data_IF_171025431843
#
_entry.id   IF_171025431843
#
_cell.length_a   1.000
_cell.length_b   1.000
_cell.length_c   1.000
_cell.angle_alpha   90.00
_cell.angle_beta   90.00
_cell.angle_gamma   90.00
#
_symmetry.space_group_name_H-M   'P 1'
#
loop_
_entity.id
_entity.type
_entity.pdbx_description
1 polymer ?
#
# COMPACT_ATOMS: atom_id res chain seq x y z
N UNK A 1 18.80 -23.40 -5.83
CA UNK A 1 17.34 -24.32 -6.02
C UNK A 1 16.88 -22.53 -5.56
N UNK A 2 16.69 -21.46 -6.55
CA UNK A 2 16.31 -20.50 -5.84
C UNK A 2 14.82 -19.59 -6.23
N UNK A 3 14.20 -19.02 -4.83
CA UNK A 3 12.67 -18.69 -5.47
C UNK A 3 12.79 -18.31 -7.05
N UNK A 4 13.60 -18.06 -7.86
CA UNK A 4 13.68 -17.59 -9.14
C UNK A 4 12.53 -18.65 -9.93
N UNK A 5 13.38 -20.37 -10.01
CA UNK A 5 13.04 -21.54 -10.58
C UNK A 5 11.11 -21.52 -9.83
N UNK A 6 11.00 -21.58 -9.13
CA UNK A 6 9.53 -21.38 -8.31
C UNK A 6 8.85 -20.48 -9.25
N UNK A 7 9.19 -19.00 -8.99
CA UNK A 7 8.59 -18.32 -9.84
C UNK A 7 8.52 -17.98 -11.03
N UNK A 8 9.45 -18.73 -11.86
CA UNK A 8 9.46 -19.11 -13.34
C UNK A 8 8.25 -20.28 -13.36
N UNK A 9 8.08 -20.98 -12.93
CA UNK A 9 7.47 -22.32 -12.86
C UNK A 9 6.22 -21.82 -12.32
N UNK A 10 5.66 -21.05 -11.49
CA UNK A 10 4.61 -20.57 -11.13
C UNK A 10 4.03 -19.52 -12.39
N UNK A 11 4.99 -18.74 -13.29
CA UNK A 11 4.90 -18.35 -14.43
C UNK A 11 4.22 -18.21 -15.16
N UNK A 12 5.04 -19.93 -15.49
CA UNK A 12 4.79 -20.60 -16.98
C UNK A 12 3.80 -21.36 -16.58
N UNK A 13 2.98 -21.92 -15.74
CA UNK A 13 1.48 -22.73 -15.01
C UNK A 13 0.58 -21.48 -15.91
N UNK A 14 0.53 -20.16 -14.90
CA UNK A 14 -0.30 -19.10 -14.99
C UNK A 14 -0.48 -18.82 -16.57
N UNK A 15 0.26 -18.68 -17.49
CA UNK A 15 0.49 -18.24 -18.54
C UNK A 15 -0.03 -18.96 -19.47
N UNK A 16 0.16 -20.65 -19.47
CA UNK A 16 -0.26 -21.65 -20.09
C UNK A 16 -1.86 -21.78 -19.72
N UNK A 17 -2.24 -21.85 -18.51
CA UNK A 17 -3.56 -21.66 -17.98
C UNK A 17 -4.49 -20.20 -18.69
N UNK A 18 -3.60 -19.07 -18.84
CA UNK A 18 -3.83 -17.65 -19.43
C UNK A 18 -4.66 -17.95 -21.05
N UNK A 19 -3.70 -19.24 -21.59
CA UNK A 19 -3.66 -19.40 -22.64
C UNK A 19 -5.25 -20.23 -23.27
N UNK A 20 -4.87 -21.22 -22.39
CA UNK A 20 -6.13 -22.03 -23.07
C UNK A 20 -7.50 -21.48 -22.48
N UNK A 21 -7.30 -21.02 -21.26
CA UNK A 21 -8.84 -20.15 -21.25
C UNK A 21 -9.73 -19.16 -21.74
N UNK A 22 -7.96 -18.24 -22.57
CA UNK A 22 -8.54 -17.53 -23.37
C UNK A 22 -9.73 -17.16 -24.80
N UNK A 23 -9.16 -18.39 -24.85
CA UNK A 23 -10.30 -18.79 -26.18
C UNK A 23 -11.60 -18.95 -26.38
N UNK A 24 -12.13 -19.17 -24.83
CA UNK A 24 -13.41 -19.41 -25.17
C UNK A 24 -14.08 -19.18 -23.65
N UNK A 25 -13.12 -18.59 -22.50
CA UNK A 25 -14.06 -18.80 -20.99
C UNK A 25 -13.59 -17.44 -20.54
N UNK A 26 -13.04 -16.13 -20.98
CA UNK A 26 -12.93 -14.94 -20.35
C UNK A 26 -13.17 -14.39 -19.21
N UNK A 27 -14.66 -14.76 -18.66
CA UNK A 27 -15.32 -14.55 -17.86
C UNK A 27 -14.74 -15.26 -16.51
N UNK A 28 -14.61 -16.60 -16.93
CA UNK A 28 -14.07 -17.16 -16.07
C UNK A 28 -12.75 -17.04 -15.48
N UNK A 29 -11.66 -16.96 -16.67
CA UNK A 29 -10.39 -16.18 -16.28
C UNK A 29 -10.09 -14.94 -15.50
N UNK A 30 -11.19 -14.00 -15.60
CA UNK A 30 -11.40 -13.25 -15.20
C UNK A 30 -11.71 -13.13 -13.16
N UNK A 31 -12.77 -13.94 -12.90
CA UNK A 31 -13.24 -14.26 -11.86
C UNK A 31 -11.94 -15.07 -11.07
N UNK A 32 -11.51 -15.94 -11.84
CA UNK A 32 -10.43 -16.83 -11.07
C UNK A 32 -8.85 -15.87 -11.15
N UNK A 33 -8.80 -15.55 -11.35
CA UNK A 33 -7.55 -13.86 -11.24
C UNK A 33 -8.09 -12.97 -10.27
N UNK A 34 -9.45 -12.68 -10.31
CA UNK A 34 -9.57 -11.83 -9.43
C UNK A 34 -9.71 -12.36 -7.91
N UNK A 35 -10.19 -13.60 -7.71
CA UNK A 35 -9.90 -14.73 -6.50
C UNK A 35 -8.54 -15.09 -6.10
N UNK A 36 -7.37 -14.72 -6.79
CA UNK A 36 -6.16 -15.61 -6.67
C UNK A 36 -5.56 -14.38 -6.12
N UNK A 37 -5.96 -12.76 -6.87
CA UNK A 37 -4.87 -11.90 -6.06
C UNK A 37 -5.75 -11.10 -4.83
N UNK A 38 -7.04 -11.74 -4.62
CA UNK A 38 -7.87 -11.40 -3.02
C UNK A 38 -6.73 -12.60 -2.39
N UNK A 39 -6.47 -13.08 -2.57
CA UNK A 39 -5.87 -14.30 -1.59
C UNK A 39 -4.40 -14.32 -1.75
N UNK A 40 -3.43 -13.55 -2.41
CA UNK A 40 -2.15 -12.99 -2.64
C UNK A 40 -1.99 -11.83 -1.99
N UNK A 41 -2.90 -10.57 -1.87
CA UNK A 41 -2.64 -9.66 -0.71
C UNK A 41 -3.39 -10.33 0.60
N UNK A 42 -4.20 -11.03 0.50
CA UNK A 42 -4.32 -11.87 2.36
C UNK A 42 -2.94 -12.57 2.84
N UNK A 43 -2.45 -13.27 1.66
CA UNK A 43 -0.90 -13.66 2.06
C UNK A 43 -0.31 -12.77 2.71
N UNK A 44 -0.01 -11.93 1.81
CA UNK A 44 1.35 -10.42 1.99
C UNK A 44 0.67 -10.61 3.28
N UNK A 45 -0.31 -9.81 3.65
CA UNK A 45 -0.85 -9.40 4.63
C UNK A 45 -0.56 -10.14 6.39
N UNK A 46 -1.08 -11.77 5.70
CA UNK A 46 -0.71 -12.65 6.60
C UNK A 46 0.67 -12.83 7.26
N UNK A 47 1.73 -12.40 6.04
CA UNK A 47 2.88 -12.86 6.47
C UNK A 47 3.51 -11.52 7.11
N UNK A 48 3.44 -10.42 6.51
CA UNK A 48 4.16 -8.85 7.62
C UNK A 48 2.98 -9.12 8.68
N UNK A 49 1.76 -9.58 9.27
CA UNK A 49 1.70 -10.29 10.71
C UNK A 49 2.10 -11.09 11.23
N UNK A 50 2.83 -12.14 10.57
CA UNK A 50 3.27 -13.64 11.20
C UNK A 50 4.90 -12.87 11.51
N UNK A 51 5.79 -11.60 11.09
CA UNK A 51 7.23 -11.04 10.83
C UNK A 51 6.56 -10.13 11.25
N UNK A 52 5.80 -8.69 11.87
CA UNK A 52 6.21 -7.92 12.63
C UNK A 52 7.04 -7.89 13.89
N UNK A 53 6.95 -8.94 14.25
CA UNK A 53 8.44 -8.72 15.81
C UNK A 53 9.24 -9.81 15.74
N UNK A 54 9.60 -10.18 14.08
CA UNK A 54 10.45 -10.74 13.91
C UNK A 54 11.73 -9.87 12.81
N UNK A 55 11.60 -10.32 11.89
CA UNK A 55 12.37 -9.99 10.62
C UNK A 55 11.63 -8.27 10.45
N UNK A 56 10.84 -8.02 10.24
CA UNK A 56 10.29 -6.67 10.16
C UNK A 56 10.24 -5.66 11.49
N UNK A 57 10.81 -6.06 12.45
CA UNK A 57 10.79 -5.64 13.82
C UNK A 57 11.65 -4.65 13.69
N UNK A 58 12.43 -3.82 12.82
CA UNK A 58 13.28 -2.57 12.64
C UNK A 58 13.25 -2.45 11.18
N UNK A 59 12.06 -1.89 10.71
CA UNK A 59 11.45 -1.56 9.48
C UNK A 59 11.65 -0.44 9.26
N UNK A 60 12.46 -0.06 8.41
CA UNK A 60 13.05 1.68 8.34
C UNK A 60 12.54 2.56 7.30
N UNK A 61 13.30 3.23 6.98
CA UNK A 61 12.46 4.35 5.73
C UNK A 61 12.52 3.85 4.52
N UNK A 62 14.10 3.29 4.46
CA UNK A 62 14.14 2.87 2.79
C UNK A 62 13.50 1.11 3.09
N UNK A 63 13.30 0.58 3.61
CA UNK A 63 12.66 -1.13 3.37
C UNK A 63 11.30 -0.81 3.53
N UNK A 64 10.86 0.44 4.01
CA UNK A 64 9.22 0.88 3.60
C UNK A 64 9.26 1.16 2.30
N UNK A 65 10.09 2.15 1.76
CA UNK A 65 9.91 2.88 0.79
C UNK A 65 9.66 1.44 -0.74
N UNK A 66 10.91 0.81 -0.53
CA UNK A 66 10.97 -0.18 -0.89
C UNK A 66 9.55 -1.47 -1.29
N UNK A 67 8.95 -1.65 -0.07
CA UNK A 67 8.09 -2.55 -0.31
C UNK A 67 6.27 -2.08 -1.02
N UNK A 68 6.98 -0.33 -0.26
CA UNK A 68 6.00 0.48 -0.89
C UNK A 68 5.53 0.74 -2.47
N UNK A 69 7.12 0.30 -3.46
CA UNK A 69 7.00 0.04 -4.30
C UNK A 69 7.03 -0.90 -5.24
N UNK A 70 7.14 -2.40 -4.43
CA UNK A 70 6.66 -3.57 -5.10
C UNK A 70 5.35 -3.61 -5.04
N UNK A 71 4.38 -2.82 -3.80
CA UNK A 71 2.95 -3.18 -3.97
C UNK A 71 2.59 -2.46 -4.99
N UNK A 72 2.76 -1.12 -4.68
CA UNK A 72 2.23 -0.39 -6.21
C UNK A 72 2.81 -0.48 -7.79
N UNK A 73 4.17 -1.28 -7.86
CA UNK A 73 4.00 -2.55 -9.00
C UNK A 73 2.96 -3.48 -9.40
N UNK A 74 2.78 -4.76 -7.81
CA UNK A 74 1.79 -5.45 -7.93
C UNK A 74 0.34 -4.98 -8.05
N UNK A 75 0.10 -3.55 -7.94
CA UNK A 75 -1.35 -3.15 -7.83
C UNK A 75 -1.80 -2.38 -9.32
N UNK A 76 -0.35 -2.25 -9.98
CA UNK A 76 -0.22 -1.72 -11.46
C UNK A 76 -0.44 -2.62 -12.61
N UNK A 77 0.15 -3.66 -12.34
CA UNK A 77 0.23 -5.00 -13.23
C UNK A 77 -1.22 -5.66 -12.86
N UNK A 78 -1.63 -5.85 -11.56
CA UNK A 78 -2.84 -6.75 -11.21
C UNK A 78 -4.04 -5.44 -11.61
N UNK A 79 -3.45 -4.27 -11.60
CA UNK A 79 -5.20 -3.95 -11.54
C UNK A 79 -6.17 -4.43 -12.63
N UNK A 80 -6.52 -4.54 -13.63
CA UNK A 80 -7.36 -5.28 -14.07
C UNK A 80 -8.46 -6.39 -13.39
N UNK A 81 -7.30 -7.06 -12.44
CA UNK A 81 -7.52 -8.37 -11.68
C UNK A 81 -8.16 -8.03 -10.22
N UNK A 82 -7.94 -6.68 -9.95
CA UNK A 82 -8.03 -6.17 -8.40
C UNK A 82 -9.58 -5.92 -8.07
N UNK A 83 -10.23 -7.11 -7.39
CA UNK A 83 -11.44 -6.51 -6.78
C UNK A 83 -11.31 -5.94 -5.45
N UNK A 84 -12.98 -5.56 -5.18
CA UNK A 84 -13.18 -4.27 -3.97
C UNK A 84 -12.62 -4.95 -2.80
N UNK A 85 -12.82 -6.41 -2.53
CA UNK A 85 -12.15 -7.20 -1.26
C UNK A 85 -10.42 -7.06 -1.30
N UNK A 86 -9.78 -7.20 -2.35
CA UNK A 86 -8.24 -7.12 -2.52
C UNK A 86 -7.82 -5.51 -2.43
N UNK A 87 -8.63 -4.32 -2.95
CA UNK A 87 -7.92 -2.99 -2.98
C UNK A 87 -8.18 -2.41 -1.11
N UNK A 88 -9.02 -3.19 -0.88
CA UNK A 88 -9.60 -3.12 1.09
C UNK A 88 -8.14 -3.76 1.78
N UNK A 89 -8.11 -4.64 1.91
CA UNK A 89 -6.62 -5.68 2.05
C UNK A 89 -5.57 -5.08 1.91
N UNK A 90 -4.97 -4.83 0.27
CA UNK A 90 -4.07 -3.99 0.20
C UNK A 90 -3.74 -2.81 1.06
N UNK A 91 -5.08 -1.94 0.92
CA UNK A 91 -4.75 -0.25 1.71
C UNK A 91 -4.63 -0.60 2.97
N UNK A 92 -5.38 -1.91 4.04
CA UNK A 92 -5.06 -2.34 5.38
C UNK A 92 -3.58 -2.83 5.42
N UNK A 93 -2.79 -3.45 4.48
CA UNK A 93 -1.12 -3.89 4.29
C UNK A 93 -0.61 -2.37 4.16
N UNK A 94 -0.84 -1.32 3.48
CA UNK A 94 -0.06 -0.55 3.32
C UNK A 94 -0.46 0.52 4.65
N UNK A 95 -1.44 0.28 5.40
CA UNK A 95 -1.35 1.27 6.11
C UNK A 95 -1.20 0.38 7.88
N UNK A 96 -0.62 -0.81 8.14
CA UNK A 96 -0.08 -1.83 8.80
C UNK A 96 1.65 -1.42 8.02
N UNK A 97 2.01 -1.37 7.36
CA UNK A 97 3.32 -0.89 6.73
C UNK A 97 4.04 0.50 7.66
N UNK A 98 2.96 1.00 7.10
CA UNK A 98 3.06 2.81 7.36
C UNK A 98 3.53 3.06 9.19
N UNK A 99 1.87 2.33 9.82
CA UNK A 99 1.97 2.31 11.12
C UNK A 99 3.61 1.56 11.84
N UNK A 100 4.22 0.31 11.24
CA UNK A 100 5.43 -0.43 11.56
C UNK A 100 6.46 1.00 11.19
N UNK A 101 6.45 1.28 10.37
CA UNK A 101 7.94 1.94 9.90
C UNK A 101 7.63 3.28 10.62
N UNK A 102 7.07 3.70 11.59
CA UNK A 102 6.38 4.98 12.57
C UNK A 102 7.05 4.15 13.57
N UNK A 103 6.47 3.23 14.27
CA UNK A 103 6.51 2.96 15.72
C UNK A 103 8.62 2.73 15.22
N UNK A 104 9.55 2.52 14.45
CA UNK A 104 10.42 1.54 14.62
C UNK A 104 11.70 2.87 13.81
N UNK A 105 10.96 4.13 13.57
CA UNK A 105 11.41 5.57 13.94
C UNK A 105 11.52 5.95 15.48
N UNK A 106 10.62 5.72 16.21
CA UNK A 106 10.35 6.33 17.64
C UNK A 106 11.24 5.28 18.71
N UNK A 107 11.23 4.04 18.27
CA UNK A 107 12.30 2.82 19.05
C UNK A 107 13.77 3.20 18.71
N UNK A 108 14.26 3.95 18.05
CA UNK A 108 15.63 3.94 17.83
C UNK A 108 16.07 5.10 18.49
N UNK A 109 15.17 6.20 19.42
CA UNK A 109 15.48 7.56 19.80
C UNK A 109 15.48 7.22 21.55
N UNK A 110 14.76 5.60 21.89
CA UNK A 110 15.11 5.35 23.41
C UNK A 110 16.31 4.66 24.00
N UNK A 111 17.55 4.85 23.69
CA UNK A 111 18.63 4.54 24.64
C UNK A 111 18.32 5.12 25.40
N UNK A 112 18.87 4.37 26.80
CA UNK A 112 18.62 4.90 28.50
C UNK A 112 20.11 5.20 28.87
N UNK A 113 20.39 6.51 29.20
CA UNK A 113 21.04 6.92 30.59
C UNK A 113 22.80 6.70 30.17
N UNK A 114 23.66 7.70 30.50
CA UNK A 114 24.30 7.52 31.65
C UNK A 114 25.04 9.48 31.71
N UNK A 115 24.25 9.55 32.94
CA UNK A 115 24.84 10.79 33.40
C UNK A 115 26.22 10.67 33.96
N UNK A 116 27.05 11.06 33.25
CA UNK A 116 28.25 11.56 33.19
C UNK A 116 28.37 13.45 33.87
N UNK A 117 28.42 13.84 34.85
CA UNK A 117 28.61 14.86 35.30
C UNK A 117 29.78 15.75 34.35
N UNK A 118 29.48 16.89 34.26
CA UNK A 118 30.35 17.61 32.98
C UNK A 118 31.74 18.34 34.35
N UNK A 119 32.42 18.08 34.00
CA UNK A 119 33.68 19.11 34.66
C UNK A 119 34.43 20.01 34.01
N UNK A 120 34.38 21.23 33.62
CA UNK A 120 34.95 22.35 33.37
C UNK A 120 35.86 21.73 32.15
N UNK A 121 36.05 22.46 31.07
CA UNK A 121 37.37 22.80 30.21
C UNK A 121 37.34 22.95 28.92
N UNK A 122 37.78 23.91 28.54
CA UNK A 122 38.04 23.61 27.04
C UNK A 122 37.18 23.66 25.90
N UNK A 123 37.78 24.74 24.48
CA UNK A 123 37.08 25.04 23.51
C UNK A 123 38.10 23.33 22.60
N UNK A 124 37.35 22.93 21.71
CA UNK A 124 37.46 22.84 20.40
C UNK A 124 36.70 22.26 19.66
N UNK A 125 36.26 22.78 18.08
CA UNK A 125 35.37 22.23 17.12
C UNK A 125 35.01 20.82 16.88
N UNK A 126 33.68 20.48 17.27
CA UNK A 126 33.47 19.23 16.24
C UNK A 126 31.98 19.73 15.75
N UNK A 127 31.90 19.56 14.48
CA UNK A 127 30.44 19.50 13.69
C UNK A 127 29.89 18.27 14.18
N UNK A 128 28.93 18.24 15.10
CA UNK A 128 28.08 17.20 14.74
C UNK A 128 26.69 17.72 16.13
N UNK A 129 25.76 18.21 14.71
CA UNK A 129 24.65 18.66 15.60
C UNK A 129 23.29 18.59 14.43
N UNK A 130 23.73 17.83 13.24
CA UNK A 130 22.69 17.44 12.09
C UNK A 130 22.10 15.77 12.12
N UNK A 131 22.92 14.91 13.56
CA UNK A 131 21.82 13.96 13.38
C UNK A 131 21.57 13.59 15.06
N UNK A 132 20.62 14.57 15.37
CA UNK A 132 19.86 14.44 16.90
C UNK A 132 18.65 14.42 16.35
N UNK A 133 17.89 12.71 16.04
CA UNK A 133 16.44 12.80 16.42
C UNK A 133 15.53 13.17 15.52
N UNK A 134 15.90 13.38 13.90
CA UNK A 134 14.56 13.41 13.06
C UNK A 134 13.41 12.08 13.38
N UNK A 135 12.96 12.39 14.19
CA UNK A 135 11.89 11.13 14.11
C UNK A 135 11.05 11.48 12.65
N UNK A 136 10.63 10.70 11.82
CA UNK A 136 10.05 10.26 10.50
C UNK A 136 8.74 10.78 10.43
N UNK A 137 8.08 11.75 10.22
CA UNK A 137 6.26 11.46 10.18
C UNK A 137 5.70 10.60 9.30
N UNK A 138 4.90 10.09 9.35
CA UNK A 138 4.05 8.92 8.55
C UNK A 138 4.02 9.89 7.22
N UNK A 139 3.75 11.21 7.81
CA UNK A 139 3.71 12.29 6.31
C UNK A 139 4.91 12.04 4.80
N UNK A 140 6.06 12.10 6.04
CA UNK A 140 6.79 12.11 5.44
C UNK A 140 7.68 10.58 4.80
N UNK A 141 7.09 9.92 5.47
CA UNK A 141 7.51 8.64 4.81
C UNK A 141 6.69 8.64 3.82
N UNK A 142 5.63 8.81 3.45
CA UNK A 142 4.28 8.75 2.51
C UNK A 142 5.03 9.48 1.07
N UNK A 143 5.67 10.70 1.46
CA UNK A 143 6.13 11.56 0.35
C UNK A 143 7.55 11.03 0.02
N UNK A 144 8.64 10.58 0.99
CA UNK A 144 9.36 9.35 0.01
C UNK A 144 8.83 7.96 -0.31
N UNK A 145 8.10 7.63 -0.12
CA UNK A 145 7.45 6.31 -1.13
C UNK A 145 7.01 6.74 -2.26
N UNK A 146 6.18 7.56 -2.11
CA UNK A 146 5.89 8.79 -3.55
C UNK A 146 7.08 8.96 -4.46
N UNK A 147 7.94 9.81 -3.98
CA UNK A 147 8.89 10.07 -4.61
C UNK A 147 9.79 8.50 -5.21
N UNK A 148 9.98 7.89 -4.67
CA UNK A 148 10.77 6.12 -4.67
C UNK A 148 10.00 5.77 -5.84
N UNK A 149 8.75 5.44 -5.79
CA UNK A 149 8.00 5.04 -6.91
C UNK A 149 7.63 5.98 -8.24
N UNK A 150 7.91 7.22 -8.20
CA UNK A 150 7.78 8.07 -9.20
C UNK A 150 9.28 7.79 -10.36
N UNK A 151 9.87 7.60 -9.19
CA UNK A 151 11.37 7.40 -10.17
C UNK A 151 11.44 6.41 -10.71
N UNK A 152 10.86 4.83 -10.01
CA UNK A 152 11.53 3.80 -10.25
C UNK A 152 10.69 2.44 -11.13
N UNK A 153 9.13 3.15 -10.39
CA UNK A 153 8.70 2.42 -10.58
C UNK A 153 8.14 2.24 -12.72
N UNK A 154 7.94 3.12 -12.89
CA UNK A 154 8.00 3.22 -14.89
C UNK A 154 9.13 2.57 -15.49
N UNK A 155 10.59 2.67 -14.85
CA UNK A 155 11.52 1.57 -15.33
C UNK A 155 11.41 0.52 -14.93
N UNK A 156 10.87 0.06 -14.21
CA UNK A 156 10.73 -1.28 -13.63
C UNK A 156 9.56 -2.07 -14.32
N UNK A 157 8.22 -1.60 -14.64
CA UNK A 157 7.75 -1.95 -15.70
C UNK A 157 8.05 -2.15 -17.11
N UNK A 158 8.67 -1.15 -17.71
CA UNK A 158 9.54 -1.41 -18.75
C UNK A 158 10.27 -2.70 -19.03
N UNK A 159 11.35 -2.90 -17.96
CA UNK A 159 12.08 -3.95 -17.44
C UNK A 159 11.60 -5.43 -17.79
N UNK A 160 9.96 -5.31 -16.74
CA UNK A 160 9.46 -6.41 -17.09
C UNK A 160 8.76 -6.41 -17.68
N UNK A 161 8.06 -5.70 -18.87
CA UNK A 161 7.11 -5.78 -20.11
C UNK A 161 6.70 -7.14 -20.53
N UNK A 162 7.88 -7.76 -20.92
CA UNK A 162 7.20 -8.95 -21.86
C UNK A 162 6.65 -10.28 -20.57
N UNK A 163 7.12 -9.79 -19.23
CA UNK A 163 6.40 -10.76 -18.25
C UNK A 163 5.44 -10.81 -18.38
N UNK A 164 5.11 -8.95 -18.19
CA UNK A 164 3.25 -8.64 -17.53
C UNK A 164 2.70 -8.80 -18.51
N UNK A 165 3.02 -8.19 -20.09
CA UNK A 165 1.88 -8.40 -21.40
C UNK A 165 0.85 -8.96 -21.15
N UNK A 166 0.85 -9.71 -20.64
CA UNK A 166 -0.75 -10.79 -20.64
C UNK A 166 -1.53 -10.25 -19.47
N UNK A 167 -0.98 -9.56 -18.54
CA UNK A 167 -1.91 -9.02 -17.51
C UNK A 167 -2.13 -7.21 -17.94
N UNK A 168 -1.91 -6.82 -18.90
CA UNK A 168 -1.87 -5.32 -19.20
C UNK A 168 -2.60 -5.57 -20.14
N UNK A 169 -2.18 -6.03 -21.71
CA UNK A 169 -3.02 -5.90 -22.85
C UNK A 169 -4.49 -6.43 -22.54
N UNK A 170 -5.31 -7.28 -21.41
CA UNK A 170 -6.10 -7.62 -21.43
C UNK A 170 -7.34 -6.99 -20.80
N UNK A 171 -6.75 -5.48 -21.14
CA UNK A 171 -7.68 -4.50 -21.01
C UNK A 171 -8.01 -3.16 -22.15
N UNK A 172 -9.47 -3.01 -22.75
CA UNK A 172 -9.97 -2.49 -23.68
C UNK A 172 -9.10 -0.89 -23.19
N UNK A 173 -8.71 -0.38 -24.78
CA UNK A 173 -7.53 1.01 -24.54
C UNK A 173 -8.46 2.85 -23.74
N UNK A 174 -9.66 1.94 -23.40
CA UNK A 174 -10.40 3.40 -23.07
C UNK A 174 -10.93 3.29 -21.78
N UNK A 175 -9.69 2.56 -20.62
CA UNK A 175 -9.66 3.04 -18.82
C UNK A 175 -8.49 2.67 -18.22
N UNK A 176 -7.70 4.16 -18.49
CA UNK A 176 -6.70 4.43 -17.92
C UNK A 176 -6.67 4.38 -16.31
N UNK A 177 -6.70 3.93 -15.49
CA UNK A 177 -6.86 4.70 -13.76
C UNK A 177 -6.02 5.47 -13.71
N UNK A 178 -6.59 6.11 -13.12
CA UNK A 178 -6.33 7.55 -12.25
C UNK A 178 -5.17 6.95 -11.62
N UNK A 179 -3.58 7.28 -11.34
CA UNK A 179 -2.68 6.41 -11.42
C UNK A 179 -2.81 6.69 -9.55
N UNK A 180 -1.92 5.97 -9.35
CA UNK A 180 -1.82 5.64 -7.53
C UNK A 180 -1.27 7.02 -6.32
N UNK A 181 -1.72 8.10 -6.77
CA UNK A 181 -2.22 9.51 -6.19
C UNK A 181 -3.51 8.77 -5.13
N UNK A 182 -4.07 8.34 -6.07
CA UNK A 182 -5.29 7.91 -4.87
C UNK A 182 -5.28 7.31 -3.46
N UNK A 183 -4.59 6.08 -3.80
CA UNK A 183 -3.90 5.17 -2.40
C UNK A 183 -3.80 6.27 -1.21
N UNK A 184 -3.02 6.99 -1.40
CA UNK A 184 -2.16 7.68 -0.85
C UNK A 184 -2.87 9.32 -0.48
N UNK A 185 -3.88 10.15 -1.27
CA UNK A 185 -5.13 10.36 -0.85
C UNK A 185 -6.27 9.62 0.56
N UNK A 186 -6.26 8.63 0.17
CA UNK A 186 -7.25 7.99 1.10
C UNK A 186 -6.58 7.27 2.49
N UNK A 187 -5.23 7.72 2.87
CA UNK A 187 -3.98 7.19 3.52
C UNK A 187 -4.00 8.52 4.68
N UNK A 188 -4.19 9.82 4.24
CA UNK A 188 -4.29 11.05 4.51
C UNK A 188 -5.59 11.32 5.05
N UNK A 189 -6.77 11.10 4.58
CA UNK A 189 -8.00 11.14 4.98
C UNK A 189 -8.79 10.58 6.11
N UNK A 190 -7.92 9.41 6.64
CA UNK A 190 -8.59 8.54 7.90
C UNK A 190 -8.53 9.01 9.17
N UNK A 191 -7.18 9.50 9.43
CA UNK A 191 -6.50 10.23 11.11
C UNK A 191 -7.86 11.50 11.68
N UNK A 192 -8.53 12.19 10.92
CA UNK A 192 -9.14 13.07 11.26
C UNK A 192 -10.47 13.02 11.32
N UNK A 193 -10.61 12.41 12.81
CA UNK A 193 -11.71 12.55 13.84
C UNK A 193 -11.05 12.61 15.45
N UNK A 194 -11.72 13.67 15.90
CA UNK A 194 -12.96 13.51 16.95
C UNK A 194 -13.79 14.52 17.61
N UNK A 195 -15.20 14.02 17.13
CA UNK A 195 -16.05 14.38 18.21
C UNK A 195 -16.86 15.83 17.66
N UNK A 196 -18.24 15.57 18.53
CA UNK A 196 -18.84 16.45 19.15
C UNK A 196 -19.30 17.95 18.15
N UNK A 197 -20.72 17.45 17.82
CA UNK A 197 -21.97 18.78 18.83
C UNK A 197 -23.40 18.70 17.49
N UNK A 198 -24.15 17.91 17.40
CA UNK A 198 -25.63 17.93 16.89
C UNK A 198 -26.26 17.96 18.24
N UNK A 199 -26.73 19.03 18.55
CA UNK A 199 -27.99 19.46 19.11
C UNK A 199 -29.26 20.47 18.73
N UNK A 200 -30.23 19.87 18.74
CA UNK A 200 -31.60 20.69 18.38
C UNK A 200 -31.84 20.62 16.87
N UNK A 201 -33.07 19.90 16.23
CA UNK A 201 -34.44 19.64 17.16
C UNK A 201 -35.32 19.53 16.13
N UNK A 202 -36.33 18.56 16.09
CA UNK A 202 -37.11 18.49 15.85
C UNK A 202 -38.35 18.89 14.41
N UNK A 203 -38.51 18.09 13.67
CA UNK A 203 -40.28 18.02 13.06
C UNK A 203 -40.56 16.58 12.94
N UNK A 204 -41.54 16.26 13.97
CA UNK A 204 -42.20 14.78 12.82
C UNK A 204 -43.52 15.51 11.80
N UNK A 205 -43.55 14.52 11.11
CA UNK A 205 -44.22 14.76 9.81
C UNK A 205 -44.97 13.48 9.07
N UNK A 206 -45.31 12.20 9.64
CA UNK A 206 -46.01 11.24 8.56
C UNK A 206 -47.17 11.61 7.56
N UNK A 207 -47.66 10.64 6.82
CA UNK A 207 -47.57 10.90 5.44
C UNK A 207 -48.76 11.33 4.91
N UNK A 208 -48.35 11.76 3.49
CA UNK A 208 -50.27 11.81 2.74
C UNK A 208 -49.96 11.17 0.84
N UNK A 209 -50.99 10.53 0.76
CA UNK A 209 -51.13 9.58 -0.52
C UNK A 209 -52.08 10.50 -1.44
N UNK A 210 -51.92 11.11 -2.50
CA UNK A 210 -53.17 11.19 -3.22
C UNK A 210 -52.59 11.51 -4.86
N UNK A 211 -52.77 10.80 -5.55
CA UNK A 211 -53.38 10.82 -7.04
C UNK A 211 -54.26 11.05 -7.45
N UNK A 212 -55.33 11.29 -8.17
CA UNK A 212 -54.48 12.11 -9.79
C UNK A 212 -55.71 13.04 -10.11
N UNK A 213 -55.18 13.73 -11.14
CA UNK A 213 -56.34 13.86 -12.26
C UNK A 213 -55.57 14.50 -13.46
N UNK A 214 -55.74 14.22 -14.78
CA UNK A 214 -55.87 14.82 -16.25
C UNK A 214 -56.36 16.17 -16.34
N UNK A 215 -55.69 17.06 -17.11
CA UNK A 215 -56.11 17.45 -18.80
C UNK A 215 -55.23 17.67 -19.48
#
# INVERSE_FOLDING_TARGET
MGVRDAAVELLHTLVAVHAEVFAGCKPLLEKTLGILVEGLIDTFLSLFHENQDKDLRALDANGFCQLMLELDYFETILNPYFTHEARESLKTLQGALLEKATECAVDSTETPTHNRRPTRGSDDVFLDDRQQGMTVSPDDLIALAQQYSSELLQSELERTRLNTACFVESTPLDSVPESAKAAYASLRGSMDSPSRSFRGSQHIGSPSFSRPRRR
#
